data_IF_092219895330
#
_entry.id   IF_092219895330
#
_cell.length_a   1.000
_cell.length_b   1.000
_cell.length_c   1.000
_cell.angle_alpha   90.00
_cell.angle_beta   90.00
_cell.angle_gamma   90.00
#
_symmetry.space_group_name_H-M   'P 1'
#
loop_
_entity.id
_entity.type
_entity.pdbx_description
1 polymer ?
#
# COMPACT_ATOMS: atom_id res chain seq x y z
N UNK A 1 17.16 -38.62 25.03
CA UNK A 1 15.82 -37.49 24.76
C UNK A 1 15.72 -36.57 23.51
N UNK A 2 15.19 -36.63 22.96
CA UNK A 2 14.48 -35.71 22.07
C UNK A 2 14.39 -34.30 23.13
N UNK A 3 14.62 -33.22 22.42
CA UNK A 3 15.00 -31.91 22.71
C UNK A 3 13.88 -31.42 23.15
N UNK A 4 12.64 -31.38 22.22
CA UNK A 4 11.21 -31.00 22.52
C UNK A 4 10.50 -31.72 23.73
N UNK A 5 10.87 -33.40 23.62
CA UNK A 5 10.39 -33.70 25.09
C UNK A 5 10.64 -33.56 26.12
N UNK A 6 12.25 -33.06 26.10
CA UNK A 6 12.59 -32.37 27.40
C UNK A 6 12.13 -30.98 27.67
N UNK A 7 12.01 -30.19 26.44
CA UNK A 7 11.41 -28.92 27.06
C UNK A 7 9.58 -29.35 27.51
N UNK A 8 8.60 -29.66 26.55
CA UNK A 8 7.80 -30.41 27.47
C UNK A 8 7.95 -30.38 28.79
N UNK A 9 8.70 -31.91 29.28
CA UNK A 9 8.63 -32.34 30.49
C UNK A 9 9.18 -31.20 31.96
N UNK A 10 10.21 -30.31 30.88
CA UNK A 10 10.93 -29.12 31.91
C UNK A 10 9.55 -28.19 32.07
N UNK A 11 8.73 -27.63 30.97
CA UNK A 11 8.05 -26.62 31.21
C UNK A 11 6.60 -27.44 32.68
N UNK A 12 6.11 -28.26 32.04
CA UNK A 12 5.08 -28.84 33.14
C UNK A 12 5.81 -29.20 34.43
N UNK A 13 6.71 -29.08 35.02
CA UNK A 13 7.58 -29.34 35.84
C UNK A 13 8.01 -28.48 36.08
N UNK A 14 7.65 -26.95 35.68
CA UNK A 14 8.08 -25.47 36.57
C UNK A 14 6.75 -24.92 36.91
N UNK A 15 5.50 -25.55 35.72
CA UNK A 15 4.69 -24.83 36.32
C UNK A 15 3.74 -24.79 37.81
N UNK A 16 4.11 -26.70 38.16
CA UNK A 16 4.39 -27.59 39.38
C UNK A 16 4.62 -26.58 40.55
N UNK A 17 5.91 -26.32 40.03
CA UNK A 17 7.30 -26.54 41.17
C UNK A 17 7.24 -24.55 41.08
N UNK A 18 6.59 -23.60 40.35
CA UNK A 18 7.27 -22.45 40.74
C UNK A 18 6.51 -21.94 41.68
N UNK A 19 5.17 -22.75 42.35
CA UNK A 19 4.77 -22.17 43.45
C UNK A 19 5.63 -22.61 44.71
N UNK A 20 6.76 -23.32 44.64
CA UNK A 20 7.59 -23.49 46.08
C UNK A 20 8.87 -22.91 45.42
N UNK A 21 9.09 -21.96 46.13
CA UNK A 21 10.30 -20.91 46.08
C UNK A 21 11.51 -21.97 46.03
N UNK A 22 11.54 -22.95 46.76
CA UNK A 22 12.88 -23.22 48.07
C UNK A 22 12.89 -24.85 46.86
N UNK A 23 12.53 -25.06 46.04
CA UNK A 23 12.97 -25.86 45.12
C UNK A 23 13.85 -26.10 44.25
N UNK A 24 14.80 -27.25 44.80
CA UNK A 24 16.24 -27.41 44.56
C UNK A 24 16.40 -26.59 42.92
N UNK A 25 15.65 -27.30 41.98
CA UNK A 25 16.27 -26.83 40.87
C UNK A 25 15.99 -25.35 40.23
N UNK A 26 14.71 -24.90 41.31
CA UNK A 26 14.83 -23.38 40.66
C UNK A 26 15.65 -22.74 41.28
N UNK A 27 16.32 -22.63 42.72
CA UNK A 27 16.95 -22.13 43.34
C UNK A 27 18.75 -22.38 41.87
N UNK A 28 18.92 -23.75 41.56
CA UNK A 28 20.00 -23.74 40.79
C UNK A 28 19.66 -22.69 40.05
N UNK A 29 18.54 -22.61 39.12
CA UNK A 29 18.10 -22.38 37.67
C UNK A 29 18.21 -20.49 38.22
N UNK A 30 18.07 -19.87 38.97
CA UNK A 30 18.31 -18.99 39.88
C UNK A 30 19.96 -18.65 39.90
N UNK A 31 20.35 -18.84 40.46
CA UNK A 31 22.07 -19.02 40.56
C UNK A 31 22.86 -18.75 39.56
N UNK A 32 22.44 -19.82 38.73
CA UNK A 32 23.26 -20.29 37.23
C UNK A 32 22.81 -18.44 36.16
N UNK A 33 21.45 -18.11 36.53
CA UNK A 33 21.40 -17.45 36.15
C UNK A 33 21.92 -15.80 36.11
N UNK A 34 21.62 -15.85 37.73
CA UNK A 34 22.61 -14.60 38.09
C UNK A 34 23.80 -14.33 38.56
N UNK A 35 24.54 -15.45 38.60
CA UNK A 35 25.29 -15.80 38.94
C UNK A 35 26.51 -15.60 37.15
N UNK A 36 26.09 -16.71 36.92
CA UNK A 36 27.04 -17.11 35.64
C UNK A 36 26.91 -16.99 34.53
N UNK A 37 25.52 -16.10 33.89
CA UNK A 37 24.89 -15.78 33.08
C UNK A 37 24.70 -13.98 32.87
N UNK A 38 24.28 -13.57 33.96
CA UNK A 38 23.88 -12.00 34.16
C UNK A 38 25.25 -11.67 34.91
N UNK A 39 25.67 -10.69 34.62
CA UNK A 39 26.68 -9.49 35.04
C UNK A 39 26.80 -8.54 35.81
N UNK A 40 25.86 -8.46 36.85
CA UNK A 40 25.04 -8.38 38.29
C UNK A 40 26.10 -7.07 38.81
N UNK A 41 27.67 -7.14 39.20
CA UNK A 41 28.46 -6.44 39.46
C UNK A 41 28.60 -5.12 38.08
N UNK A 42 28.63 -5.34 36.97
CA UNK A 42 29.19 -4.16 35.79
C UNK A 42 27.22 -3.58 35.59
N UNK A 43 26.24 -4.16 35.87
CA UNK A 43 24.98 -3.58 35.71
C UNK A 43 25.47 -2.47 37.26
N UNK A 44 25.50 -2.51 38.37
CA UNK A 44 25.23 -1.79 39.41
C UNK A 44 26.48 -0.82 39.04
N UNK A 45 27.72 -0.98 38.28
CA UNK A 45 29.07 0.16 38.16
C UNK A 45 28.41 1.12 37.16
N UNK A 46 27.45 0.81 36.44
CA UNK A 46 26.41 1.26 34.97
C UNK A 46 25.93 2.17 35.49
N UNK A 47 24.85 1.88 36.65
CA UNK A 47 23.79 2.56 37.33
C UNK A 47 24.52 3.83 38.25
N UNK A 48 25.58 3.38 38.97
CA UNK A 48 26.28 4.02 39.55
C UNK A 48 26.87 5.04 38.82
N UNK A 49 27.28 5.13 38.36
CA UNK A 49 28.13 5.69 36.97
C UNK A 49 27.01 6.50 36.40
N UNK A 50 25.96 6.77 36.31
CA UNK A 50 24.59 7.30 35.74
C UNK A 50 24.40 8.09 37.49
N UNK A 51 23.75 7.65 37.98
CA UNK A 51 23.44 8.63 39.65
C UNK A 51 25.11 9.24 39.96
N UNK A 52 25.71 9.84 39.33
CA UNK A 52 27.00 10.12 39.83
C UNK A 52 27.38 11.11 38.04
N UNK A 53 26.73 10.72 37.40
CA UNK A 53 26.65 11.71 36.25
C UNK A 53 28.01 11.93 35.55
N UNK A 54 28.69 10.61 36.01
CA UNK A 54 29.76 10.52 34.68
C UNK A 54 29.18 9.67 33.39
N UNK A 55 28.33 9.38 33.51
CA UNK A 55 27.50 8.53 32.25
C UNK A 55 26.24 9.40 31.97
N UNK A 56 26.08 10.49 30.90
CA UNK A 56 24.83 11.13 30.45
C UNK A 56 23.73 10.42 29.82
N UNK A 57 22.52 10.44 30.07
CA UNK A 57 21.78 9.90 29.62
C UNK A 57 20.79 11.44 28.99
N UNK A 58 20.64 11.35 27.83
CA UNK A 58 19.67 12.14 26.38
C UNK A 58 18.57 11.47 26.06
N UNK A 59 17.48 12.08 26.34
CA UNK A 59 16.37 11.70 25.68
C UNK A 59 15.92 12.37 24.17
N UNK A 60 16.06 11.95 22.95
CA UNK A 60 15.82 12.40 21.68
C UNK A 60 14.63 12.16 20.78
N UNK A 61 13.93 12.92 20.68
CA UNK A 61 12.52 13.11 20.04
C UNK A 61 12.89 12.53 18.41
N UNK A 62 12.67 11.74 17.78
CA UNK A 62 12.30 11.38 16.27
C UNK A 62 11.12 10.92 15.88
N UNK A 63 11.45 11.28 14.74
CA UNK A 63 9.81 10.89 14.07
C UNK A 63 9.70 9.41 12.91
N UNK A 64 11.20 8.92 13.05
CA UNK A 64 11.42 7.30 12.89
C UNK A 64 12.64 6.95 13.80
N UNK A 65 12.80 5.38 13.54
CA UNK A 65 13.90 4.95 14.68
C UNK A 65 15.07 5.41 13.92
N UNK A 66 15.98 5.20 14.48
CA UNK A 66 17.57 5.71 14.63
C UNK A 66 18.43 4.21 13.53
N UNK A 67 19.49 4.63 12.97
CA UNK A 67 19.93 3.58 12.32
C UNK A 67 20.45 2.93 13.22
N UNK A 68 20.82 3.08 14.62
CA UNK A 68 21.34 1.82 15.98
C UNK A 68 20.05 1.27 16.46
N UNK A 69 19.16 2.04 16.26
CA UNK A 69 17.54 1.65 17.00
C UNK A 69 17.18 0.45 16.22
N UNK A 70 17.15 0.61 14.64
CA UNK A 70 16.70 -0.16 13.59
C UNK A 70 17.66 -1.45 13.65
N UNK A 71 19.02 -1.30 13.95
CA UNK A 71 19.32 -2.32 14.16
C UNK A 71 19.43 -3.45 15.43
N UNK A 72 19.27 -2.75 16.61
CA UNK A 72 18.61 -3.38 17.94
C UNK A 72 17.25 -3.86 17.73
N UNK A 73 16.26 -3.62 16.52
CA UNK A 73 15.03 -3.84 16.19
C UNK A 73 15.24 -5.55 15.74
N UNK A 74 16.20 -5.28 14.39
CA UNK A 74 16.38 -6.60 13.83
C UNK A 74 16.92 -7.72 14.57
N UNK A 75 18.01 -7.52 15.42
CA UNK A 75 18.61 -8.35 16.56
C UNK A 75 17.42 -9.27 17.38
N UNK A 76 16.57 -8.05 17.68
CA UNK A 76 14.95 -8.67 18.58
C UNK A 76 13.89 -9.26 17.65
N UNK A 77 14.24 -9.14 16.79
CA UNK A 77 12.63 -9.81 15.72
C UNK A 77 13.59 -11.29 15.41
N UNK A 78 15.25 -11.24 15.23
CA UNK A 78 15.43 -12.30 14.59
C UNK A 78 15.59 -13.43 15.48
N UNK A 79 15.63 -12.89 16.84
CA UNK A 79 16.06 -14.07 17.94
C UNK A 79 14.26 -14.45 18.13
N UNK A 80 13.55 -13.81 17.83
CA UNK A 80 11.64 -14.02 18.62
C UNK A 80 11.39 -14.85 17.12
N UNK A 81 11.39 -15.17 15.72
CA UNK A 81 11.71 -15.75 14.66
C UNK A 81 12.10 -16.94 14.75
N UNK A 82 12.62 -17.17 15.88
CA UNK A 82 13.35 -18.39 15.65
C UNK A 82 13.17 -19.29 17.36
N UNK A 83 12.18 -18.77 18.02
CA UNK A 83 11.40 -19.26 19.47
C UNK A 83 10.09 -19.87 18.84
N UNK A 84 10.51 -20.87 18.18
CA UNK A 84 9.13 -22.15 18.08
C UNK A 84 7.64 -21.74 18.93
N UNK A 85 7.89 -21.38 20.34
CA UNK A 85 6.70 -22.42 20.88
C UNK A 85 6.00 -21.21 21.66
N UNK A 86 5.82 -19.83 21.24
CA UNK A 86 4.69 -19.30 21.16
C UNK A 86 3.39 -19.59 21.35
N UNK A 87 2.48 -18.99 22.12
CA UNK A 87 1.00 -19.41 21.54
C UNK A 87 0.59 -18.16 20.63
N UNK A 88 -0.62 -18.94 19.67
CA UNK A 88 -1.06 -18.12 18.72
C UNK A 88 -1.50 -16.29 18.63
N UNK A 89 -2.41 -16.30 19.92
CA UNK A 89 -2.87 -15.55 20.55
C UNK A 89 -1.98 -14.09 20.98
N UNK A 90 -0.71 -14.47 21.45
CA UNK A 90 -0.04 -13.18 21.57
C UNK A 90 0.80 -12.84 19.64
N UNK A 91 1.07 -14.13 19.09
CA UNK A 91 1.56 -13.80 17.87
C UNK A 91 0.27 -12.44 16.78
N UNK A 92 -0.68 -12.45 17.37
CA UNK A 92 -1.82 -11.65 16.02
C UNK A 92 -1.13 -10.25 17.02
N UNK A 93 -1.43 -9.80 18.39
CA UNK A 93 -0.98 -8.65 18.82
C UNK A 93 0.67 -7.86 18.08
N UNK A 94 1.32 -9.03 18.40
CA UNK A 94 2.71 -8.57 17.92
C UNK A 94 2.47 -8.20 16.65
N UNK A 95 2.11 -8.80 15.78
CA UNK A 95 1.98 -8.97 13.84
C UNK A 95 1.53 -7.46 14.04
N UNK A 96 0.43 -6.80 14.66
CA UNK A 96 -0.46 -5.49 14.26
C UNK A 96 0.68 -4.47 14.69
N UNK A 97 1.72 -4.94 15.32
CA UNK A 97 2.47 -3.88 15.59
C UNK A 97 3.61 -3.80 15.18
N UNK A 98 3.58 -4.62 14.15
CA UNK A 98 4.90 -4.63 12.52
C UNK A 98 4.41 -3.13 12.20
N UNK A 99 5.49 -2.37 12.07
CA UNK A 99 5.42 -1.42 10.86
C UNK A 99 5.53 -1.69 9.81
N UNK A 100 4.75 -0.92 8.88
CA UNK A 100 4.48 -1.66 7.16
C UNK A 100 5.57 -0.90 6.89
N UNK A 101 6.04 0.06 6.82
CA UNK A 101 7.72 1.17 6.70
C UNK A 101 8.81 -0.20 6.78
N UNK A 102 8.89 -0.43 8.13
CA UNK A 102 10.37 -1.48 8.60
C UNK A 102 10.15 -2.81 7.96
N UNK A 103 8.97 -3.43 7.80
CA UNK A 103 8.76 -4.54 6.54
C UNK A 103 9.47 -4.10 4.72
N UNK A 104 9.35 -2.89 4.68
CA UNK A 104 9.47 -2.03 3.48
C UNK A 104 11.34 -2.27 3.52
N UNK A 105 11.43 -1.77 4.15
CA UNK A 105 13.36 -1.96 4.55
C UNK A 105 13.76 -3.24 5.26
N UNK A 106 13.10 -4.29 5.33
CA UNK A 106 13.72 -5.80 5.45
C UNK A 106 13.80 -6.59 4.51
N UNK A 107 12.28 -6.06 3.67
CA UNK A 107 12.38 -7.25 1.95
C UNK A 107 13.74 -6.11 1.40
N UNK A 108 13.84 -5.21 1.40
CA UNK A 108 14.58 -4.78 0.60
C UNK A 108 13.59 -3.88 0.10
N UNK A 109 13.50 -2.64 -0.96
CA UNK A 109 12.57 -2.84 -2.08
C UNK A 109 12.85 -3.98 -2.77
N UNK A 110 11.49 -4.68 -2.92
CA UNK A 110 11.55 -6.09 -3.78
C UNK A 110 11.82 -4.99 -4.65
N UNK A 111 12.84 -4.90 -5.41
CA UNK A 111 12.83 -5.29 -7.15
C UNK A 111 11.20 -5.47 -8.02
N UNK A 112 10.37 -4.49 -7.37
CA UNK A 112 8.91 -5.06 -7.73
C UNK A 112 8.56 -5.36 -8.83
N UNK A 113 9.98 -4.54 -9.63
CA UNK A 113 10.04 -4.87 -11.70
C UNK A 113 10.62 -6.33 -11.27
N UNK A 114 11.21 -7.36 -10.64
CA UNK A 114 11.37 -8.27 -10.94
C UNK A 114 10.03 -9.60 -10.58
N UNK A 115 9.16 -9.30 -9.36
CA UNK A 115 7.93 -9.54 -8.67
C UNK A 115 6.81 -9.40 -10.02
N UNK A 116 6.75 -8.31 -10.63
CA UNK A 116 5.75 -7.51 -11.61
C UNK A 116 5.88 -8.25 -13.02
N UNK A 117 5.81 -9.85 -13.41
CA UNK A 117 5.71 -9.78 -14.54
C UNK A 117 5.11 -8.87 -16.04
N UNK A 118 6.10 -8.43 -16.64
CA UNK A 118 5.51 -7.18 -17.88
C UNK A 118 4.04 -7.47 -18.68
N UNK A 119 4.25 -8.64 -19.15
CA UNK A 119 3.42 -9.51 -20.13
C UNK A 119 1.90 -8.76 -18.97
N UNK A 120 2.17 -9.26 -17.54
CA UNK A 120 0.54 -9.53 -16.79
C UNK A 120 0.45 -7.74 -16.46
N UNK A 121 1.16 -6.94 -16.52
CA UNK A 121 1.10 -5.49 -16.35
C UNK A 121 0.56 -5.47 -17.84
N UNK A 122 0.86 -4.60 -19.09
CA UNK A 122 0.55 -5.11 -19.91
C UNK A 122 -1.12 -5.55 -20.41
N UNK A 123 -1.40 -7.27 -19.76
CA UNK A 123 -2.81 -7.34 -19.69
C UNK A 123 -3.70 -6.89 -19.41
N UNK A 124 -3.42 -6.55 -18.01
CA UNK A 124 -4.15 -5.34 -16.77
C UNK A 124 -4.23 -4.53 -17.60
N UNK A 125 -3.51 -3.70 -18.49
CA UNK A 125 -3.20 -1.96 -19.13
C UNK A 125 -4.55 -2.27 -19.69
N UNK A 126 -4.45 -3.76 -20.86
CA UNK A 126 -5.65 -3.75 -22.21
C UNK A 126 -6.51 -3.91 -21.47
N UNK A 127 -6.84 -4.61 -20.13
CA UNK A 127 -8.49 -4.57 -19.75
C UNK A 127 -8.87 -3.02 -19.11
N UNK A 128 -7.57 -2.66 -18.44
CA UNK A 128 -8.48 -1.29 -17.92
C UNK A 128 -8.74 -0.28 -18.65
N UNK A 129 -7.39 -0.21 -20.18
CA UNK A 129 -7.89 0.59 -21.14
C UNK A 129 -9.66 -0.03 -22.15
N UNK A 130 -10.15 -1.21 -21.38
CA UNK A 130 -10.96 -1.70 -22.70
C UNK A 130 -10.76 -2.09 -23.69
N UNK A 131 -9.29 -2.15 -23.90
CA UNK A 131 -8.89 -3.14 -25.12
C UNK A 131 -8.89 -4.41 -25.54
N UNK A 132 -9.01 -5.25 -23.87
CA UNK A 132 -9.22 -6.44 -23.71
C UNK A 132 -10.75 -7.24 -24.19
N UNK A 133 -10.53 -8.27 -25.52
CA UNK A 133 -11.96 -8.94 -25.89
C UNK A 133 -13.06 -8.93 -24.53
N UNK A 134 -12.66 -9.29 -23.39
CA UNK A 134 -13.61 -9.47 -22.31
C UNK A 134 -14.17 -8.21 -21.81
N UNK A 135 -13.77 -6.92 -22.04
CA UNK A 135 -13.70 -6.00 -21.31
C UNK A 135 -13.89 -4.56 -22.25
N UNK A 136 -14.41 -5.01 -23.68
CA UNK A 136 -14.97 -4.08 -24.88
C UNK A 136 -16.36 -3.28 -24.77
N UNK A 137 -16.46 -2.57 -24.98
CA UNK A 137 -17.79 -1.56 -25.20
C UNK A 137 -18.79 -2.17 -25.83
N UNK A 138 -20.39 -2.79 -25.33
CA UNK A 138 -21.07 -3.17 -26.17
C UNK A 138 -22.67 -2.85 -25.65
N UNK A 139 -22.49 -1.17 -25.05
CA UNK A 139 -23.62 -0.44 -25.09
C UNK A 139 -22.96 0.85 -25.23
N UNK A 140 -24.29 1.76 -25.20
CA UNK A 140 -24.43 3.55 -25.00
C UNK A 140 -23.92 3.55 -23.26
N UNK A 141 -24.49 2.82 -22.56
CA UNK A 141 -24.32 3.17 -20.95
C UNK A 141 -22.81 2.84 -21.07
N UNK A 142 -22.26 1.66 -21.32
CA UNK A 142 -20.93 1.05 -20.90
C UNK A 142 -19.84 2.44 -22.10
N UNK A 143 -20.05 3.10 -22.97
CA UNK A 143 -19.39 4.30 -23.48
C UNK A 143 -19.42 5.16 -22.63
N UNK A 144 -20.36 5.32 -22.07
CA UNK A 144 -20.53 6.59 -20.83
C UNK A 144 -19.46 6.02 -19.49
N UNK A 145 -19.76 5.05 -19.30
CA UNK A 145 -18.98 4.58 -18.28
C UNK A 145 -17.38 4.56 -18.69
N UNK A 146 -16.93 4.24 -19.68
CA UNK A 146 -15.68 4.76 -20.39
C UNK A 146 -15.00 5.48 -20.47
N UNK A 147 -16.09 6.70 -20.78
CA UNK A 147 -15.54 8.08 -20.50
C UNK A 147 -15.77 8.42 -19.49
N UNK A 148 -16.15 8.14 -18.67
CA UNK A 148 -15.78 8.47 -17.08
C UNK A 148 -14.44 8.53 -16.48
N UNK A 149 -14.55 6.87 -16.88
CA UNK A 149 -13.14 6.30 -16.62
C UNK A 149 -11.89 6.69 -17.26
N UNK A 150 -11.83 6.77 -18.68
CA UNK A 150 -10.38 7.28 -19.18
C UNK A 150 -10.23 8.48 -19.55
N UNK A 151 -11.20 9.17 -19.37
CA UNK A 151 -11.50 10.37 -19.98
C UNK A 151 -11.73 10.57 -21.46
N UNK A 152 -11.79 11.65 -21.89
CA UNK A 152 -12.03 12.07 -23.39
C UNK A 152 -11.30 11.02 -24.32
N UNK A 153 -12.17 10.75 -25.06
CA UNK A 153 -11.58 9.95 -26.41
C UNK A 153 -11.98 10.01 -27.66
N UNK A 154 -11.28 9.91 -28.36
CA UNK A 154 -11.17 10.09 -30.15
C UNK A 154 -12.03 9.27 -30.98
N UNK A 155 -12.63 9.26 -31.80
CA UNK A 155 -13.66 8.41 -32.47
C UNK A 155 -12.82 7.33 -33.13
N UNK A 156 -11.65 7.16 -33.33
CA UNK A 156 -11.10 5.79 -33.32
C UNK A 156 -10.53 5.42 -31.86
N UNK A 157 -10.36 6.22 -31.00
CA UNK A 157 -10.04 5.31 -29.70
C UNK A 157 -11.66 4.88 -29.14
N UNK A 158 -12.70 5.28 -29.44
CA UNK A 158 -14.06 4.69 -28.87
C UNK A 158 -13.79 3.22 -30.17
N UNK A 159 -13.98 3.32 -30.94
CA UNK A 159 -13.82 2.05 -32.08
C UNK A 159 -13.00 1.44 -31.55
N UNK A 160 -11.51 1.36 -31.50
CA UNK A 160 -10.89 0.31 -31.25
C UNK A 160 -11.00 -0.46 -29.55
N UNK A 161 -11.94 0.59 -28.77
CA UNK A 161 -12.39 0.18 -27.53
C UNK A 161 -14.03 -0.86 -27.60
N UNK A 162 -14.19 -0.39 -28.79
CA UNK A 162 -16.06 -1.14 -28.96
C UNK A 162 -15.80 -2.56 -29.26
N UNK A 163 -17.00 -3.61 -29.00
CA UNK A 163 -16.60 -5.10 -29.28
C UNK A 163 -17.61 -5.00 -30.57
N UNK A 164 -18.30 -4.47 -31.01
CA UNK A 164 -19.19 -3.89 -32.09
C UNK A 164 -18.55 -2.27 -32.54
N UNK A 165 -17.97 -2.31 -33.44
CA UNK A 165 -16.98 -0.99 -33.96
C UNK A 165 -18.23 -0.28 -34.39
N UNK A 166 -19.19 -0.39 -35.70
CA UNK A 166 -20.00 -0.22 -36.53
C UNK A 166 -20.96 0.37 -35.45
N UNK A 167 -21.80 0.05 -34.85
CA UNK A 167 -22.69 0.41 -33.40
C UNK A 167 -22.13 1.59 -32.35
N UNK A 168 -20.33 1.80 -32.43
CA UNK A 168 -19.71 2.95 -31.56
C UNK A 168 -20.13 4.24 -32.28
N UNK A 169 -20.70 4.14 -33.41
CA UNK A 169 -20.84 5.51 -33.84
C UNK A 169 -22.12 6.19 -33.52
N UNK A 170 -23.43 5.25 -33.31
CA UNK A 170 -24.53 5.34 -33.27
C UNK A 170 -24.64 5.32 -31.32
N UNK A 171 -24.20 4.50 -30.72
CA UNK A 171 -23.77 4.71 -29.16
C UNK A 171 -23.56 6.39 -28.87
N UNK A 172 -22.09 6.26 -29.47
CA UNK A 172 -21.69 8.16 -29.76
C UNK A 172 -22.78 9.72 -29.59
N UNK A 173 -23.44 9.21 -30.82
CA UNK A 173 -24.82 10.05 -31.19
C UNK A 173 -25.50 9.97 -30.38
N UNK A 174 -26.12 8.74 -29.62
CA UNK A 174 -26.70 8.68 -28.98
C UNK A 174 -27.21 9.81 -27.46
N UNK A 175 -25.56 9.46 -27.00
CA UNK A 175 -24.75 10.61 -25.95
C UNK A 175 -24.87 11.86 -26.19
N UNK A 176 -24.41 12.11 -26.93
CA UNK A 176 -24.18 13.55 -27.50
C UNK A 176 -26.06 13.91 -27.69
N UNK A 177 -26.69 13.38 -28.41
CA UNK A 177 -28.28 13.62 -28.39
C UNK A 177 -28.47 13.74 -27.08
N UNK A 178 -28.65 13.20 -25.87
CA UNK A 178 -28.44 13.24 -24.82
C UNK A 178 -28.38 14.17 -23.65
N UNK A 179 -27.43 14.68 -24.21
CA UNK A 179 -26.82 15.47 -23.46
C UNK A 179 -25.75 14.69 -22.13
N UNK A 180 -25.71 13.68 -22.46
CA UNK A 180 -24.68 12.47 -21.49
C UNK A 180 -23.26 12.97 -21.49
N UNK A 181 -23.27 13.17 -23.05
CA UNK A 181 -21.59 13.54 -23.49
C UNK A 181 -21.35 14.84 -24.53
N UNK A 182 -20.36 15.48 -24.22
CA UNK A 182 -19.71 16.92 -25.19
C UNK A 182 -18.49 16.09 -25.66
N UNK A 183 -18.57 17.37 -26.64
CA UNK A 183 -17.10 16.94 -27.67
C UNK A 183 -16.64 18.60 -27.57
N UNK A 184 -15.38 18.02 -27.04
CA UNK A 184 -14.19 18.76 -26.41
C UNK A 184 -12.77 18.71 -27.87
N UNK A 185 -12.02 19.90 -28.15
CA UNK A 185 -10.80 19.61 -28.95
C UNK A 185 -9.87 19.83 -27.81
N UNK A 186 -9.03 18.44 -27.42
CA UNK A 186 -7.49 18.35 -26.91
C UNK A 186 -6.51 17.36 -27.62
N UNK A 187 -5.67 18.48 -27.64
CA UNK A 187 -4.27 18.08 -28.51
C UNK A 187 -4.96 18.23 -30.22
N UNK A 188 -5.23 18.94 -30.14
CA UNK A 188 -5.67 19.17 -31.59
C UNK A 188 -6.54 18.54 -32.32
N UNK A 189 -7.21 17.71 -31.51
CA UNK A 189 -8.23 16.84 -32.26
C UNK A 189 -9.57 16.83 -31.28
N UNK A 190 -10.70 16.43 -32.27
CA UNK A 190 -12.29 16.23 -31.63
C UNK A 190 -11.84 14.78 -30.64
N UNK A 191 -12.35 14.88 -29.62
CA UNK A 191 -12.70 14.04 -28.58
C UNK A 191 -14.01 14.13 -28.07
N UNK A 192 -14.70 13.04 -27.55
CA UNK A 192 -15.81 13.50 -26.98
C UNK A 192 -15.73 13.11 -24.97
N UNK A 193 -15.95 13.61 -24.67
CA UNK A 193 -16.12 13.44 -23.14
C UNK A 193 -17.50 13.32 -22.50
N UNK A 194 -17.49 12.71 -21.24
CA UNK A 194 -18.55 12.66 -20.15
C UNK A 194 -18.85 14.14 -19.42
N UNK A 195 -20.07 14.43 -20.01
CA UNK A 195 -20.94 15.89 -19.32
C UNK A 195 -20.10 16.20 -18.22
N UNK A 196 -20.11 15.37 -17.40
CA UNK A 196 -19.46 14.94 -15.79
C UNK A 196 -18.26 15.40 -15.67
N UNK A 197 -17.61 16.00 -16.48
CA UNK A 197 -15.98 16.22 -16.35
C UNK A 197 -15.70 17.54 -17.19
N UNK A 198 -16.69 18.45 -17.44
CA UNK A 198 -16.58 19.68 -18.19
C UNK A 198 -16.16 20.94 -17.30
N UNK A 199 -16.07 20.78 -16.11
CA UNK A 199 -15.24 21.58 -15.00
C UNK A 199 -14.28 20.81 -14.58
N UNK A 200 -13.71 19.80 -14.83
CA UNK A 200 -12.32 19.48 -14.21
C UNK A 200 -11.69 19.27 -15.74
N UNK A 201 -12.14 19.47 -17.10
CA UNK A 201 -11.48 19.94 -18.47
C UNK A 201 -11.30 20.82 -18.75
N UNK A 202 -12.01 22.09 -18.22
CA UNK A 202 -12.05 23.38 -18.45
C UNK A 202 -10.98 24.04 -17.52
N UNK A 203 -11.36 23.24 -15.97
CA UNK A 203 -10.20 24.00 -15.12
C UNK A 203 -8.85 23.46 -14.97
N UNK A 204 -8.22 22.24 -15.24
CA UNK A 204 -7.64 21.22 -15.21
C UNK A 204 -6.57 21.05 -16.36
N UNK A 205 -7.24 21.17 -17.78
CA UNK A 205 -6.42 20.96 -18.62
C UNK A 205 -6.63 22.49 -19.77
N UNK A 206 -7.41 23.43 -19.05
CA UNK A 206 -8.14 24.15 -20.00
C UNK A 206 -8.54 24.61 -21.56
N UNK A 207 -9.33 23.03 -21.54
CA UNK A 207 -10.39 23.11 -22.77
C UNK A 207 -11.47 24.04 -22.73
N UNK A 208 -11.58 24.18 -24.09
CA UNK A 208 -12.99 24.92 -24.54
C UNK A 208 -14.24 24.11 -24.27
N UNK A 209 -15.02 24.04 -23.30
CA UNK A 209 -16.38 23.41 -23.25
C UNK A 209 -17.52 24.09 -24.05
N UNK A 210 -18.22 23.53 -24.51
CA UNK A 210 -19.44 23.89 -25.56
C UNK A 210 -20.95 24.83 -24.46
N UNK A 211 -21.22 25.72 -25.28
CA UNK A 211 -22.77 25.90 -24.90
C UNK A 211 -23.35 25.12 -24.49
N UNK A 212 -24.06 24.91 -23.91
CA UNK A 212 -25.43 24.46 -23.04
C UNK A 212 -25.34 23.43 -22.37
N UNK A 213 -23.85 23.73 -22.00
CA UNK A 213 -24.19 22.76 -20.61
C UNK A 213 -24.14 23.25 -19.21
N UNK A 214 -25.20 22.07 -18.76
CA UNK A 214 -25.95 22.16 -17.54
C UNK A 214 -25.12 23.21 -16.35
N UNK A 215 -25.61 24.16 -15.51
CA UNK A 215 -24.90 24.77 -14.33
C UNK A 215 -23.99 23.76 -13.41
N UNK A 216 -24.27 22.36 -12.81
CA UNK A 216 -24.09 21.78 -11.96
C UNK A 216 -22.51 20.85 -12.55
N UNK A 217 -22.75 20.89 -13.93
CA UNK A 217 -21.29 20.27 -14.99
C UNK A 217 -20.30 21.50 -14.75
N UNK A 218 -20.20 22.84 -14.68
CA UNK A 218 -19.79 23.80 -14.86
C UNK A 218 -19.24 24.60 -13.77
N UNK A 219 -19.73 23.80 -12.39
CA UNK A 219 -19.40 24.30 -11.16
C UNK A 219 -17.94 23.79 -10.63
N UNK A 220 -17.10 24.93 -10.33
CA UNK A 220 -15.90 24.47 -9.95
C UNK A 220 -15.51 23.29 -8.98
N UNK A 221 -14.61 22.77 -8.87
CA UNK A 221 -13.94 21.48 -8.12
C UNK A 221 -12.89 21.83 -7.51
N UNK A 222 -12.35 20.80 -6.22
CA UNK A 222 -11.39 21.11 -5.46
C UNK A 222 -10.09 20.89 -6.80
N UNK A 223 -10.01 20.51 -7.20
CA UNK A 223 -8.48 19.68 -7.73
C UNK A 223 -8.79 19.09 -8.78
N UNK A 224 -8.87 20.12 -10.00
CA UNK A 224 -9.31 19.50 -11.07
C UNK A 224 -8.25 19.06 -11.73
N UNK A 225 -7.05 19.15 -11.81
CA UNK A 225 -5.57 18.97 -12.33
C UNK A 225 -5.60 17.78 -11.62
N UNK A 226 -5.19 17.42 -10.28
CA UNK A 226 -5.01 16.47 -9.66
C UNK A 226 -6.42 15.13 -9.52
N UNK A 227 -7.72 15.78 -9.88
CA UNK A 227 -8.83 14.76 -10.53
C UNK A 227 -8.53 14.03 -11.74
N UNK A 228 -7.66 14.51 -12.46
CA UNK A 228 -7.65 14.29 -13.93
C UNK A 228 -6.08 13.40 -14.20
N UNK A 229 -5.36 13.94 -13.20
CA UNK A 229 -4.11 12.84 -13.30
C UNK A 229 -4.40 12.00 -12.43
N UNK A 230 -5.16 11.74 -11.37
CA UNK A 230 -5.61 10.43 -10.73
C UNK A 230 -6.23 9.81 -11.15
N UNK A 231 -7.30 10.00 -12.28
CA UNK A 231 -8.05 9.15 -12.94
C UNK A 231 -7.01 8.55 -14.54
N UNK A 232 -6.30 9.15 -14.30
CA UNK A 232 -5.24 8.90 -15.91
C UNK A 232 -4.32 7.52 -15.03
N UNK A 233 -3.78 7.70 -13.87
CA UNK A 233 -3.32 6.56 -13.15
C UNK A 233 -3.91 5.25 -12.94
N UNK A 234 -5.08 5.28 -12.60
CA UNK A 234 -6.23 4.36 -12.17
C UNK A 234 -6.24 3.48 -13.57
N UNK A 235 -5.89 3.99 -14.61
CA UNK A 235 -6.15 3.43 -16.08
C UNK A 235 -4.99 2.97 -17.19
N UNK A 236 -3.94 3.93 -16.64
CA UNK A 236 -2.42 3.08 -17.42
C UNK A 236 -1.36 2.45 -16.18
N UNK A 237 -0.96 1.59 -16.76
CA UNK A 237 0.32 1.39 -16.66
C UNK A 237 0.70 1.88 -15.96
N UNK A 238 1.99 1.74 -14.84
CA UNK A 238 3.49 3.16 -14.39
C UNK A 238 4.04 4.02 -15.80
N UNK A 239 3.68 4.81 -15.40
CA UNK A 239 3.98 5.56 -16.65
C UNK A 239 5.07 7.23 -16.03
N UNK A 240 5.42 7.48 -17.23
CA UNK A 240 6.45 8.51 -16.47
C UNK A 240 5.34 10.30 -16.70
N UNK A 241 6.21 11.38 -15.67
CA UNK A 241 5.13 12.20 -16.06
C UNK A 241 5.21 13.41 -16.96
N UNK A 242 5.84 12.75 -18.37
CA UNK A 242 5.47 12.74 -19.61
C UNK A 242 3.81 12.34 -20.16
N UNK A 243 3.89 11.51 -19.55
CA UNK A 243 2.98 10.71 -20.12
C UNK A 243 1.58 11.00 -19.76
N UNK A 244 1.20 12.17 -18.74
CA UNK A 244 0.44 12.09 -18.36
C UNK A 244 -0.17 13.81 -18.39
#
# INVERSE_FOLDING_TARGET
>A
TPLWLQRRKAAGLLEITRRYGSFPIILETYREVLQDHFDIPALKEVLEEIQRRKIRVAEVGLDGPSPFATSLTFDFIASFMYEYDAPIAEKRAAALTLDRSLLRELLGEPEFRELLDADVIEAVELELQRLAEGRKIRSADQLHDALRDLGPLSASGIRARSGTPDAASEWTADLLSGNRAIEVVAGGEPKIAAIEDASRLRDGLGLAIPLGVPLPFVEPVDDPLGDVVARYARTHAPFAADDA
#
